data_IF_812319544238
#
_entry.id   IF_812319544238
#
_cell.length_a   1.000
_cell.length_b   1.000
_cell.length_c   1.000
_cell.angle_alpha   90.00
_cell.angle_beta   90.00
_cell.angle_gamma   90.00
#
_symmetry.space_group_name_H-M   'P 1'
#
loop_
_entity.id
_entity.type
_entity.pdbx_description
1 polymer ?
#
# COMPACT_ATOMS: atom_id res chain seq x y z
N UNK A 1 -4.63 22.25 -21.16
CA UNK A 1 -3.43 21.82 -21.05
C UNK A 1 -3.43 21.12 -19.01
N UNK A 2 -2.63 19.91 -19.58
CA UNK A 2 -2.78 18.69 -18.28
C UNK A 2 -2.05 19.19 -17.38
N UNK A 3 -2.87 19.41 -15.96
CA UNK A 3 -1.64 20.09 -14.78
C UNK A 3 -0.59 18.53 -14.27
N UNK A 4 0.60 18.66 -14.15
CA UNK A 4 1.03 17.95 -13.55
C UNK A 4 2.12 18.35 -12.73
N UNK A 5 2.73 17.41 -12.35
CA UNK A 5 3.76 17.51 -10.74
C UNK A 5 5.01 16.49 -10.69
N UNK A 6 5.85 16.38 -10.82
CA UNK A 6 6.97 15.49 -10.07
C UNK A 6 7.27 15.76 -8.83
N UNK A 7 7.01 14.45 -8.83
CA UNK A 7 7.60 14.08 -6.70
C UNK A 7 8.61 13.19 -6.69
N UNK A 8 9.60 13.29 -6.58
CA UNK A 8 10.90 12.08 -6.63
C UNK A 8 10.45 11.60 -7.67
N UNK A 9 10.05 10.51 -7.89
CA UNK A 9 9.91 8.93 -9.07
C UNK A 9 8.48 8.93 -9.21
N UNK A 10 7.56 10.13 -8.55
CA UNK A 10 6.33 10.17 -8.74
C UNK A 10 5.78 11.35 -10.00
N UNK A 11 5.12 10.68 -10.90
CA UNK A 11 4.80 11.69 -11.96
C UNK A 11 2.64 11.65 -11.24
N UNK A 12 2.38 13.25 -10.93
CA UNK A 12 1.27 12.74 -10.38
C UNK A 12 0.65 14.04 -11.58
N UNK A 13 -0.48 13.35 -12.42
CA UNK A 13 -1.09 14.20 -13.72
C UNK A 13 -2.69 13.78 -13.09
N UNK A 14 -3.17 15.21 -13.74
CA UNK A 14 -4.89 15.74 -12.90
C UNK A 14 -5.44 15.35 -14.24
N UNK A 15 -5.43 14.39 -15.08
CA UNK A 15 -5.82 13.89 -16.60
C UNK A 15 -7.58 13.99 -15.76
N UNK A 16 -8.42 14.82 -17.17
CA UNK A 16 -9.78 14.88 -16.69
C UNK A 16 -10.62 16.18 -16.01
N UNK A 17 -9.02 16.50 -15.67
CA UNK A 17 -9.55 17.94 -14.34
C UNK A 17 -8.70 19.30 -14.93
N UNK A 18 -9.38 20.08 -14.50
CA UNK A 18 -9.20 21.67 -15.20
C UNK A 18 -9.30 22.27 -13.72
N UNK A 19 -8.24 23.69 -13.93
CA UNK A 19 -8.77 24.49 -13.58
C UNK A 19 -8.23 24.93 -11.80
N UNK A 20 -8.95 24.66 -10.97
CA UNK A 20 -8.91 24.70 -9.54
C UNK A 20 -8.56 23.26 -8.99
N UNK A 21 -9.61 22.39 -9.64
CA UNK A 21 -9.56 21.21 -8.72
C UNK A 21 -8.56 20.11 -9.85
N UNK A 22 -7.98 20.69 -11.15
CA UNK A 22 -7.03 19.74 -11.37
C UNK A 22 -5.86 20.36 -10.06
N UNK A 23 -5.44 21.77 -9.73
CA UNK A 23 -4.50 21.97 -8.60
C UNK A 23 -4.56 21.47 -7.68
N UNK A 24 -5.92 21.35 -7.38
CA UNK A 24 -6.05 20.41 -5.78
C UNK A 24 -6.13 19.10 -5.74
N UNK A 25 -6.59 18.30 -6.69
CA UNK A 25 -6.09 17.31 -6.89
C UNK A 25 -4.67 16.71 -6.76
N UNK A 26 -3.84 17.55 -7.42
CA UNK A 26 -2.38 17.16 -7.41
C UNK A 26 -1.86 17.53 -5.88
N UNK A 27 -2.24 18.92 -5.17
CA UNK A 27 -1.99 19.28 -4.09
C UNK A 27 -2.25 18.42 -2.94
N UNK A 28 -3.50 17.28 -3.33
CA UNK A 28 -3.27 16.48 -2.25
C UNK A 28 -3.16 15.22 -2.32
N UNK A 29 -2.94 14.44 -3.76
CA UNK A 29 -2.19 13.58 -3.88
C UNK A 29 -0.76 13.81 -3.12
N UNK A 30 0.05 14.50 -3.83
CA UNK A 30 1.33 15.48 -3.66
C UNK A 30 1.98 15.33 -1.57
N UNK A 31 0.85 15.96 -1.75
CA UNK A 31 0.40 15.95 0.37
C UNK A 31 0.02 14.61 1.18
N UNK A 32 -0.25 13.77 0.46
CA UNK A 32 -0.71 12.27 1.16
C UNK A 32 0.88 11.31 0.68
N UNK A 33 1.94 11.69 -0.63
CA UNK A 33 2.64 11.41 -1.08
C UNK A 33 3.82 11.43 0.03
N UNK A 34 3.96 12.64 0.73
CA UNK A 34 4.67 13.67 1.46
C UNK A 34 4.60 12.92 2.85
N UNK A 35 3.04 12.89 3.37
CA UNK A 35 2.41 12.07 4.33
C UNK A 35 3.14 11.16 4.90
N UNK A 36 2.95 9.88 3.50
CA UNK A 36 3.67 8.72 3.73
C UNK A 36 4.68 8.37 3.97
N UNK A 37 5.85 9.33 2.94
CA UNK A 37 6.98 9.09 3.29
C UNK A 37 7.49 9.62 4.69
N UNK A 38 7.03 10.66 5.61
CA UNK A 38 7.19 10.91 7.09
C UNK A 38 7.03 9.57 7.79
N UNK A 39 6.37 8.32 7.48
CA UNK A 39 6.10 7.52 8.33
C UNK A 39 7.24 6.53 7.82
N UNK A 40 7.58 5.65 8.94
CA UNK A 40 8.61 4.58 8.25
C UNK A 40 8.25 3.75 7.30
N UNK A 41 6.87 3.24 7.80
CA UNK A 41 6.46 2.29 6.31
C UNK A 41 6.15 2.41 4.81
N UNK A 42 5.73 3.98 5.10
CA UNK A 42 5.71 4.66 3.33
C UNK A 42 6.69 5.06 3.13
N UNK A 43 7.86 5.31 3.84
CA UNK A 43 8.93 5.35 3.37
C UNK A 43 9.88 4.36 3.24
N UNK A 44 9.48 3.26 3.51
CA UNK A 44 10.46 1.87 3.14
C UNK A 44 9.17 1.54 1.43
N UNK A 45 8.28 2.14 1.16
CA UNK A 45 7.66 1.50 0.46
C UNK A 45 8.24 2.46 -0.56
N UNK A 46 7.95 3.91 -0.55
CA UNK A 46 8.43 4.69 -1.71
C UNK A 46 9.76 4.49 -1.95
N UNK A 47 11.21 4.34 -1.12
CA UNK A 47 12.41 4.33 -1.17
C UNK A 47 12.48 2.64 -2.11
N UNK A 48 11.45 1.80 -2.08
CA UNK A 48 11.79 0.86 -3.58
C UNK A 48 11.27 1.27 -4.57
N UNK A 49 10.27 2.31 -4.48
CA UNK A 49 9.66 2.68 -5.74
C UNK A 49 10.59 4.14 -6.46
N UNK A 50 11.12 4.66 -6.10
CA UNK A 50 12.41 5.06 -5.89
C UNK A 50 13.89 4.48 -6.79
N UNK A 51 14.45 3.37 -5.85
CA UNK A 51 15.09 2.42 -6.70
C UNK A 51 14.88 2.56 -7.90
N UNK A 52 13.36 2.05 -8.50
CA UNK A 52 12.93 1.48 -9.70
C UNK A 52 13.39 2.13 -10.89
N UNK A 53 13.98 1.76 -11.78
CA UNK A 53 14.40 2.62 -13.15
C UNK A 53 12.79 3.54 -13.44
N UNK A 54 12.01 3.32 -13.25
CA UNK A 54 10.51 3.36 -14.19
C UNK A 54 9.90 4.52 -12.95
N UNK A 55 9.09 5.38 -13.80
CA UNK A 55 8.62 6.62 -13.09
C UNK A 55 7.30 5.44 -12.78
N UNK A 56 6.28 5.62 -11.65
CA UNK A 56 4.97 5.66 -11.21
C UNK A 56 4.27 6.90 -11.25
N UNK A 57 2.99 6.54 -12.26
CA UNK A 57 2.31 7.64 -12.48
C UNK A 57 1.09 7.93 -11.54
N UNK A 58 0.21 8.66 -11.20
CA UNK A 58 -0.91 8.61 -10.09
C UNK A 58 -1.83 9.96 -11.04
N UNK A 59 -3.15 9.27 -11.06
CA UNK A 59 -3.64 9.94 -11.89
C UNK A 59 -5.38 9.73 -11.14
N UNK A 60 -6.07 10.51 -11.35
CA UNK A 60 -7.64 10.14 -10.92
C UNK A 60 -7.99 8.86 -11.36
N UNK A 61 -8.72 8.23 -10.33
CA UNK A 61 -10.06 7.14 -10.49
C UNK A 61 -10.73 7.50 -11.80
N UNK A 62 -10.37 6.42 -12.71
CA UNK A 62 -11.20 6.06 -14.17
C UNK A 62 -12.37 5.68 -14.65
N UNK A 63 -12.99 5.13 -12.83
CA UNK A 63 -13.84 4.58 -13.12
C UNK A 63 -14.08 2.34 -13.30
N UNK A 64 -12.04 2.43 -13.06
CA UNK A 64 -12.22 0.76 -13.63
C UNK A 64 -12.09 0.31 -11.71
N UNK A 65 -11.68 -0.53 -11.70
CA UNK A 65 -11.39 -1.74 -10.62
C UNK A 65 -12.34 -1.21 -9.80
N UNK A 66 -13.13 -1.22 -9.66
CA UNK A 66 -14.61 -1.48 -8.84
C UNK A 66 -15.15 -0.29 -7.62
N UNK A 67 -16.00 -0.51 -7.45
CA UNK A 67 -16.64 0.35 -6.08
C UNK A 67 -15.73 0.65 -5.05
N UNK A 68 -14.30 1.05 -5.08
CA UNK A 68 -13.51 1.26 -4.08
C UNK A 68 -12.97 2.62 -4.56
N UNK A 69 -12.49 3.16 -5.62
CA UNK A 69 -12.66 4.21 -6.12
C UNK A 69 -10.97 4.44 -6.32
N UNK A 70 -9.93 3.73 -6.52
CA UNK A 70 -8.71 3.12 -6.50
C UNK A 70 -8.47 1.74 -6.97
N UNK A 71 -7.24 2.15 -8.11
CA UNK A 71 -6.71 0.86 -8.28
C UNK A 71 -5.02 1.20 -8.94
N UNK A 72 -4.15 0.08 -8.39
CA UNK A 72 -2.79 0.48 -8.50
C UNK A 72 -2.64 -1.16 -9.39
N UNK A 73 -1.38 -0.80 -10.39
CA UNK A 73 -0.75 -1.66 -11.12
C UNK A 73 0.07 -1.00 -11.81
N UNK A 74 0.53 -1.98 -13.56
CA UNK A 74 1.14 -1.62 -14.12
C UNK A 74 1.33 -1.55 -15.53
N UNK A 75 1.90 -0.66 -16.23
CA UNK A 75 1.46 -0.31 -17.77
C UNK A 75 2.93 -0.41 -18.40
N UNK A 76 3.03 0.11 -19.50
CA UNK A 76 4.22 -0.44 -20.17
C UNK A 76 5.73 0.77 -20.26
N UNK A 77 5.20 1.72 -19.15
CA UNK A 77 6.04 2.61 -18.51
C UNK A 77 6.32 2.83 -17.04
N UNK A 78 6.38 1.54 -16.45
CA UNK A 78 6.30 1.50 -15.30
C UNK A 78 4.62 1.56 -13.87
N UNK A 79 5.20 1.89 -13.24
CA UNK A 79 4.05 1.60 -11.89
C UNK A 79 2.31 2.57 -12.60
N UNK A 80 1.48 2.41 -12.53
CA UNK A 80 0.30 3.33 -12.15
C UNK A 80 -1.16 3.25 -11.23
N UNK A 81 -0.90 4.62 -10.37
CA UNK A 81 -2.35 4.44 -9.27
C UNK A 81 -3.10 5.31 -10.27
N UNK A 82 -4.46 4.76 -10.12
CA UNK A 82 -5.76 5.47 -10.34
C UNK A 82 -6.39 5.82 -8.96
N UNK A 83 -6.27 6.71 -8.16
CA UNK A 83 -6.77 7.34 -7.11
C UNK A 83 -7.32 8.30 -6.86
N UNK A 84 -8.58 8.77 -6.38
CA UNK A 84 -9.20 10.08 -6.04
C UNK A 84 -9.58 10.05 -4.52
N UNK A 85 -8.52 10.84 -3.54
CA UNK A 85 -8.51 10.85 -2.09
C UNK A 85 -9.84 11.35 -1.48
N UNK A 86 -11.11 12.29 -1.77
CA UNK A 86 -12.09 12.51 -1.49
C UNK A 86 -13.19 11.53 -2.17
N UNK A 87 -12.66 11.74 -3.58
CA UNK A 87 -14.39 10.75 -3.75
C UNK A 87 -14.46 9.68 -3.48
N UNK A 88 -13.60 8.67 -2.53
CA UNK A 88 -13.00 7.34 -1.65
C UNK A 88 -14.50 7.54 -0.62
N UNK A 89 -14.24 8.95 -0.11
CA UNK A 89 -15.71 9.33 1.40
C UNK A 89 -17.22 8.24 0.67
N UNK A 90 -17.54 8.36 -0.42
CA UNK A 90 -18.61 8.16 -1.17
C UNK A 90 -18.57 6.78 -1.37
N UNK A 91 -17.76 6.10 -1.59
CA UNK A 91 -17.46 4.34 -2.11
C UNK A 91 -18.13 3.75 -1.62
N UNK A 92 -18.71 2.61 -2.00
CA UNK A 92 -19.35 1.43 -0.53
C UNK A 92 -18.21 0.95 0.24
N UNK A 93 -16.94 0.75 -0.37
CA UNK A 93 -15.65 0.71 0.22
C UNK A 93 -15.24 1.53 1.95
N UNK A 94 -15.99 2.58 1.62
CA UNK A 94 -15.93 3.94 2.68
C UNK A 94 -16.85 3.85 3.79
N UNK A 95 -17.27 3.15 4.49
CA UNK A 95 -18.52 2.70 5.06
C UNK A 95 -17.21 3.55 6.32
N UNK A 96 -18.24 4.62 7.11
CA UNK A 96 -17.26 5.22 7.87
C UNK A 96 -16.93 4.17 9.59
N UNK A 97 -16.11 4.16 10.04
CA UNK A 97 -15.20 3.36 10.94
C UNK A 97 -14.90 2.14 10.26
N UNK A 98 -14.55 2.12 8.92
CA UNK A 98 -14.01 1.15 8.49
C UNK A 98 -12.41 0.97 8.95
N UNK A 99 -11.76 -0.31 8.78
CA UNK A 99 -10.15 -0.24 8.71
C UNK A 99 -9.81 -0.31 7.55
N UNK A 100 -8.68 0.05 7.48
CA UNK A 100 -8.05 0.42 5.98
C UNK A 100 -8.69 1.47 4.66
N UNK A 101 -9.56 2.00 5.18
CA UNK A 101 -10.22 3.35 4.46
C UNK A 101 -10.17 4.37 4.55
N UNK A 102 -8.86 4.76 5.37
CA UNK A 102 -8.25 6.45 4.88
C UNK A 102 -7.93 6.20 3.45
N UNK A 103 -7.97 8.11 2.69
CA UNK A 103 -7.24 7.91 1.81
C UNK A 103 -5.62 7.41 1.69
N UNK A 104 -4.93 7.62 3.16
CA UNK A 104 -3.72 7.23 3.25
C UNK A 104 -3.72 5.78 2.92
N UNK A 105 -4.36 5.12 3.54
CA UNK A 105 -4.60 3.22 3.88
C UNK A 105 -4.59 3.08 2.47
N UNK A 106 -5.64 3.56 1.65
CA UNK A 106 -5.91 3.28 0.55
C UNK A 106 -4.34 3.28 -0.69
N UNK A 107 -4.31 4.74 -0.36
CA UNK A 107 -2.60 4.88 -0.99
C UNK A 107 -1.56 4.04 -1.38
N UNK A 108 -1.72 3.80 0.28
CA UNK A 108 -0.30 2.99 0.58
C UNK A 108 -0.79 1.26 -0.29
N UNK A 109 -1.86 1.10 -0.03
CA UNK A 109 -2.56 -0.38 -0.47
C UNK A 109 -2.07 -0.59 -2.16
N UNK A 110 -2.32 0.89 -2.93
CA UNK A 110 -2.26 0.81 -4.30
C UNK A 110 -0.72 0.80 -4.79
N UNK A 111 0.18 1.65 -4.07
CA UNK A 111 1.88 1.50 -3.79
C UNK A 111 2.39 0.00 -3.71
N UNK A 112 2.12 -0.79 -2.51
CA UNK A 112 2.33 -2.16 -2.35
C UNK A 112 2.09 -2.42 -3.96
N UNK A 113 1.08 -2.81 -4.62
CA UNK A 113 0.68 -3.29 -6.00
C UNK A 113 1.50 -3.03 -7.11
N UNK A 114 1.94 -1.51 -7.44
CA UNK A 114 2.73 -1.16 -7.39
C UNK A 114 4.41 -1.42 -7.27
N UNK A 115 4.86 -1.39 -5.49
CA UNK A 115 5.73 -2.46 -6.20
C UNK A 115 6.19 -3.83 -5.90
N UNK A 116 5.33 -4.39 -6.13
CA UNK A 116 4.94 -5.41 -6.92
C UNK A 116 5.34 -5.85 -8.64
N UNK A 117 4.40 -4.63 -8.86
CA UNK A 117 4.73 -4.84 -10.49
C UNK A 117 5.88 -4.29 -11.22
N UNK A 118 6.61 -3.37 -10.15
CA UNK A 118 8.07 -2.75 -11.27
C UNK A 118 9.10 -3.90 -10.69
N UNK A 119 9.12 -4.66 -9.76
CA UNK A 119 9.71 -5.60 -9.58
C UNK A 119 9.44 -7.06 -9.97
N UNK A 120 8.65 -6.74 -11.35
CA UNK A 120 7.55 -8.07 -11.58
C UNK A 120 8.04 -9.07 -11.07
N UNK A 121 7.00 -9.14 -9.52
CA UNK A 121 6.68 -10.17 -8.66
C UNK A 121 5.27 -10.19 -8.77
N UNK A 122 4.62 -9.35 -9.30
CA UNK A 122 2.65 -9.60 -9.56
C UNK A 122 2.37 -10.52 -10.42
N UNK A 123 2.13 -11.53 -9.54
CA UNK A 123 1.35 -12.98 -9.82
C UNK A 123 2.14 -14.02 -9.87
N UNK A 124 3.97 -13.77 -9.30
CA UNK A 124 4.76 -14.66 -9.32
C UNK A 124 4.70 -15.77 -8.83
N UNK A 125 4.99 -17.13 -9.37
CA UNK A 125 4.97 -18.34 -9.05
C UNK A 125 3.75 -18.41 -8.55
N UNK A 126 3.24 -19.28 -7.21
CA UNK A 126 1.59 -19.75 -7.12
C UNK A 126 0.69 -18.30 -6.45
N UNK A 127 1.42 -17.21 -6.30
CA UNK A 127 0.71 -15.78 -6.00
C UNK A 127 -0.78 -15.51 -7.10
N UNK A 128 -2.05 -15.62 -6.44
CA UNK A 128 -3.13 -15.62 -6.58
C UNK A 128 -3.48 -13.74 -6.32
N UNK A 129 -4.29 -13.52 -7.81
CA UNK A 129 -4.93 -12.34 -6.84
C UNK A 129 -5.13 -11.79 -5.99
N UNK A 130 -5.63 -12.57 -5.13
CA UNK A 130 -6.47 -12.70 -3.81
C UNK A 130 -5.45 -12.36 -2.97
N UNK A 131 -4.16 -13.36 -3.18
CA UNK A 131 -2.72 -13.16 -2.43
C UNK A 131 -2.04 -11.54 -2.35
N UNK A 132 -2.16 -10.91 -3.36
CA UNK A 132 -1.90 -9.74 -3.66
C UNK A 132 -2.19 -9.11 -2.56
N UNK A 133 -3.48 -9.14 -2.90
CA UNK A 133 -4.62 -8.15 -2.02
C UNK A 133 -4.37 -8.29 -0.44
N UNK A 134 -3.73 -9.48 -0.06
CA UNK A 134 -3.51 -9.91 1.23
C UNK A 134 -1.86 -9.21 1.45
N UNK A 135 -1.27 -9.53 0.57
CA UNK A 135 0.22 -8.82 0.66
C UNK A 135 0.12 -6.98 0.96
N UNK A 136 -1.10 -6.61 0.41
CA UNK A 136 -1.21 -5.13 0.10
C UNK A 136 -1.83 -5.11 1.56
N UNK A 137 -2.70 -5.74 1.83
CA UNK A 137 -3.39 -5.11 3.02
C UNK A 137 -2.39 -5.81 4.18
N UNK A 138 -1.46 -6.78 4.42
CA UNK A 138 -0.82 -6.75 5.22
C UNK A 138 0.35 -5.80 5.37
N UNK A 139 1.32 -5.07 4.40
CA UNK A 139 1.86 -4.12 4.58
C UNK A 139 0.92 -2.64 4.83
N UNK A 140 -0.43 -2.71 4.22
CA UNK A 140 -1.06 -1.60 4.71
C UNK A 140 -1.76 -1.33 6.26
N UNK A 141 -1.35 -2.54 7.26
CA UNK A 141 -2.18 -2.97 8.62
C UNK A 141 -0.91 -2.51 8.81
N UNK A 142 0.69 -2.80 8.79
CA UNK A 142 1.99 -2.01 9.57
C UNK A 142 1.66 -0.67 9.76
N UNK A 143 1.17 -0.02 8.23
CA UNK A 143 1.05 1.21 8.53
C UNK A 143 -0.12 2.04 9.55
N UNK A 144 -0.87 1.08 9.46
CA UNK A 144 -2.16 1.29 10.25
C UNK A 144 -1.52 1.41 11.34
N UNK A 145 -1.03 -0.08 11.78
CA UNK A 145 -0.79 0.03 13.21
C UNK A 145 0.59 0.95 13.59
N UNK A 146 1.28 1.40 12.93
CA UNK A 146 2.41 2.84 13.21
C UNK A 146 1.37 4.18 13.60
N UNK A 147 0.34 4.33 12.96
CA UNK A 147 -0.81 5.09 13.06
C UNK A 147 -1.41 5.08 14.37
N UNK A 148 -1.53 3.72 14.44
CA UNK A 148 -2.73 3.92 16.40
C UNK A 148 -3.96 3.36 15.75
N UNK A 149 -4.41 3.04 14.48
CA UNK A 149 -5.18 2.70 13.95
C UNK A 149 -5.69 1.27 14.02
N UNK A 150 -7.63 1.09 13.62
CA UNK A 150 -7.69 -0.39 13.71
C UNK A 150 -7.18 -0.93 12.15
N UNK A 151 -6.81 -2.11 12.42
CA UNK A 151 -6.82 -3.23 11.77
C UNK A 151 -7.48 -4.01 11.00
N UNK A 152 -7.11 -3.77 9.58
CA UNK A 152 -7.58 -4.87 8.39
C UNK A 152 -8.10 -6.16 8.49
N UNK A 153 -9.11 -6.83 8.56
CA UNK A 153 -9.01 -8.48 8.93
C UNK A 153 -9.00 -9.54 7.27
N UNK A 154 -8.99 -9.27 6.23
CA UNK A 154 -8.33 -9.42 5.04
C UNK A 154 -9.39 -8.58 3.98
N UNK A 155 -8.72 -8.97 2.77
CA UNK A 155 -9.09 -8.47 1.59
C UNK A 155 -10.55 -7.81 1.23
N UNK A 156 -11.60 -8.97 1.54
CA UNK A 156 -13.01 -8.70 1.70
C UNK A 156 -13.42 -8.22 2.39
N UNK A 157 -12.90 -7.78 4.31
CA UNK A 157 -13.40 -7.77 5.30
C UNK A 157 -12.63 -6.43 5.49
N UNK A 158 -13.70 -5.06 5.70
CA UNK A 158 -13.49 -4.18 6.43
C UNK A 158 -13.87 -3.75 7.60
N UNK A 159 -14.60 -4.50 8.52
CA UNK A 159 -14.31 -4.88 10.01
C UNK A 159 -13.14 -4.67 10.76
N UNK A 160 -12.86 -3.62 11.70
CA UNK A 160 -11.67 -3.67 12.64
C UNK A 160 -11.21 -4.72 13.13
N UNK A 161 -9.97 -5.67 12.98
CA UNK A 161 -9.98 -6.36 14.42
C UNK A 161 -10.10 -5.99 15.42
N UNK A 162 -11.04 -7.03 16.05
CA UNK A 162 -11.76 -6.73 17.53
C UNK A 162 -10.73 -7.42 18.65
N UNK A 163 -9.99 -8.81 18.57
CA UNK A 163 -8.74 -9.18 19.02
C UNK A 163 -7.86 -8.59 19.29
N UNK A 164 -6.76 -8.49 20.67
CA UNK A 164 -5.62 -7.76 20.93
C UNK A 164 -4.47 -8.55 19.86
N UNK A 165 -3.82 -7.17 19.46
CA UNK A 165 -3.16 -6.85 18.36
C UNK A 165 -2.08 -7.99 18.61
N UNK A 166 -1.68 -8.54 19.71
CA UNK A 166 -0.50 -9.37 19.73
C UNK A 166 -1.37 -11.15 19.52
N UNK A 167 -2.51 -11.19 20.11
CA UNK A 167 -3.06 -12.54 19.24
C UNK A 167 -3.18 -12.78 17.55
N UNK A 168 -3.47 -11.59 17.48
CA UNK A 168 -4.41 -11.28 15.93
C UNK A 168 -2.88 -11.08 15.02
N UNK A 169 -1.54 -10.88 15.73
CA UNK A 169 -0.26 -10.96 14.76
C UNK A 169 0.03 -12.44 14.79
N UNK A 170 -0.07 -13.14 16.27
CA UNK A 170 0.22 -14.56 15.95
C UNK A 170 -0.50 -15.24 15.10
N UNK A 171 -2.20 -15.73 15.16
CA UNK A 171 -3.09 -16.01 14.48
C UNK A 171 -2.23 -15.64 12.72
N UNK A 172 -2.46 -14.41 12.36
CA UNK A 172 -2.00 -13.99 10.97
C UNK A 172 -0.67 -14.64 10.13
N UNK A 173 0.24 -14.22 11.52
CA UNK A 173 1.92 -14.90 11.06
C UNK A 173 1.23 -16.50 10.89
N UNK A 174 0.81 -17.20 11.62
CA UNK A 174 0.48 -18.90 11.26
C UNK A 174 -0.26 -18.93 10.20
N UNK A 175 -1.43 -18.42 9.73
CA UNK A 175 -2.49 -18.40 8.66
C UNK A 175 -1.96 -17.84 7.71
N UNK A 176 -0.54 -17.06 7.89
CA UNK A 176 -0.11 -16.40 5.99
C UNK A 176 0.89 -16.67 6.14
N UNK A 177 1.79 -17.16 6.71
CA UNK A 177 3.18 -17.58 6.58
C UNK A 177 3.92 -17.73 4.85
N UNK A 178 3.26 -18.52 4.38
CA UNK A 178 3.66 -18.58 3.14
C UNK A 178 3.73 -17.71 2.51
N UNK A 179 2.60 -16.77 2.39
CA UNK A 179 2.81 -14.92 1.79
C UNK A 179 3.75 -14.04 2.73
N UNK A 180 4.11 -14.22 3.70
CA UNK A 180 4.95 -13.59 4.33
C UNK A 180 6.41 -14.19 3.69
N UNK A 181 6.64 -15.31 3.43
CA UNK A 181 7.68 -15.70 3.10
C UNK A 181 8.03 -15.53 1.61
N UNK A 182 7.07 -15.23 0.56
CA UNK A 182 6.88 -14.96 -0.27
C UNK A 182 7.37 -13.37 -0.68
N UNK A 183 6.91 -12.21 0.31
CA UNK A 183 7.40 -10.87 0.09
C UNK A 183 8.98 -10.70 0.25
N UNK A 184 9.57 -11.94 1.20
CA UNK A 184 11.07 -12.15 1.91
C UNK A 184 11.66 -12.75 0.53
N UNK A 185 11.25 -13.45 0.19
CA UNK A 185 11.80 -14.35 -1.01
C UNK A 185 12.16 -13.36 -2.50
N UNK A 186 10.71 -12.92 -2.65
CA UNK A 186 10.67 -11.78 -3.83
C UNK A 186 11.07 -10.68 -3.45
N UNK A 187 10.59 -9.90 -3.04
CA UNK A 187 11.17 -8.38 -2.56
C UNK A 187 11.87 -8.43 -1.07
N UNK A 188 13.11 -8.69 -1.18
CA UNK A 188 14.31 -9.46 0.29
C UNK A 188 14.54 -7.36 0.83
N UNK A 189 14.96 -6.71 0.21
CA UNK A 189 15.48 -5.78 1.06
C UNK A 189 14.20 -4.90 1.29
N UNK A 190 13.31 -4.78 0.72
CA UNK A 190 11.90 -3.68 1.33
C UNK A 190 11.30 -5.22 2.59
N UNK A 191 11.36 -6.35 2.57
CA UNK A 191 11.05 -6.53 3.68
C UNK A 191 12.07 -6.67 5.16
N UNK A 192 13.26 -6.59 4.43
CA UNK A 192 14.57 -6.49 5.44
C UNK A 192 14.14 -4.96 6.32
N UNK A 193 13.69 -4.04 5.32
CA UNK A 193 13.10 -2.56 6.18
C UNK A 193 11.88 -2.77 6.61
N UNK A 194 11.10 -3.18 6.57
CA UNK A 194 9.60 -3.37 6.94
C UNK A 194 9.70 -4.37 8.24
N UNK A 195 10.80 -5.20 8.40
CA UNK A 195 11.35 -5.95 9.93
C UNK A 195 11.74 -4.87 10.77
N UNK A 196 12.62 -4.16 10.38
CA UNK A 196 13.20 -3.09 11.55
C UNK A 196 11.52 -2.26 12.27
N UNK A 197 10.96 -2.19 11.28
CA UNK A 197 9.64 -1.09 11.94
C UNK A 197 9.46 -1.62 12.74
N UNK A 198 9.21 -0.91 14.25
CA UNK A 198 8.83 -1.49 15.29
C UNK A 198 7.48 -0.91 15.95
N UNK A 199 6.01 -1.96 15.58
CA UNK A 199 4.89 -1.06 15.84
C UNK A 199 4.44 -2.93 16.35
N UNK A 200 2.90 -2.58 17.14
CA UNK A 200 2.42 -3.81 17.41
C UNK A 200 2.09 -4.69 16.55
N UNK A 201 1.81 -4.39 15.36
CA UNK A 201 1.48 -5.80 14.10
C UNK A 201 2.48 -5.09 12.75
N UNK A 202 3.51 -6.00 13.40
CA UNK A 202 4.28 -6.48 11.94
C UNK A 202 4.58 -7.80 11.93
N UNK A 203 4.02 -8.67 11.03
CA UNK A 203 4.23 -10.52 10.48
C UNK A 203 5.66 -10.47 10.02
N UNK A 204 5.84 -9.92 9.36
CA UNK A 204 7.12 -9.94 8.57
C UNK A 204 8.39 -9.36 9.78
N UNK A 205 8.35 -8.71 10.30
CA UNK A 205 9.20 -8.50 12.01
C UNK A 205 9.39 -10.13 12.49
N UNK A 206 7.95 -10.33 12.80
CA UNK A 206 7.94 -11.99 13.62
C UNK A 206 8.07 -12.80 12.60
N UNK A 207 8.67 -13.17 11.34
CA UNK A 207 9.76 -14.16 10.54
C UNK A 207 10.72 -14.02 10.42
N UNK A 208 11.09 -12.52 10.69
CA UNK A 208 12.84 -12.79 10.83
C UNK A 208 13.22 -12.93 12.03
N UNK A 209 12.77 -12.28 13.28
CA UNK A 209 12.83 -12.71 14.32
C UNK A 209 13.20 -14.37 14.50
N UNK A 210 12.08 -14.80 14.18
CA UNK A 210 12.25 -16.41 14.11
C UNK A 210 13.22 -17.72 13.28
N UNK A 211 13.39 -16.91 12.17
CA UNK A 211 14.29 -17.44 11.11
C UNK A 211 15.61 -16.97 10.85
N UNK A 212 16.25 -15.96 11.50
CA UNK A 212 17.30 -15.24 11.30
C UNK A 212 17.61 -14.30 12.99
N UNK A 213 17.80 -15.15 13.76
CA UNK A 213 17.57 -14.48 15.24
C UNK A 213 18.87 -14.01 15.29
N UNK A 214 19.18 -12.61 15.75
CA UNK A 214 20.10 -11.76 15.79
C UNK A 214 21.36 -11.33 14.63
N UNK A 215 20.70 -11.51 13.31
CA UNK A 215 21.50 -11.28 12.12
C UNK A 215 20.59 -10.03 11.49
N UNK A 216 19.55 -9.80 11.61
CA UNK A 216 18.77 -8.53 10.37
C UNK A 216 18.98 -7.47 10.92
#
# INVERSE_FOLDING_TARGET
MTIEYKYEHFLVRAIGLEGVEAKRYVAQVVGMLRALDSLRTGRAVQTFIRAASQWTRVQPYDGRGGPCNAWGGGNNDGGSIFFTPLTFAKAPCASSGAAGNTPMEILMHELVHVVRVISGNWLKGSVTKGDEELIAVMITNILSSELNRCLRGGYGSFPCVNSPIGEYQTSYYKAYLPLIETVHKQNQSLARVLARIDVPFNPIRMYYQRTQPGVW
#
